data_IF_663078895303
#
_entry.id   IF_663078895303
#
_cell.length_a   1.000
_cell.length_b   1.000
_cell.length_c   1.000
_cell.angle_alpha   90.00
_cell.angle_beta   90.00
_cell.angle_gamma   90.00
#
_symmetry.space_group_name_H-M   'P 1'
#
loop_
_entity.id
_entity.type
_entity.pdbx_description
1 polymer ?
#
# COMPACT_ATOMS: atom_id res chain seq x y z
N UNK A 1 -23.33 12.38 6.87
CA UNK A 1 -22.16 12.46 7.43
C UNK A 1 -21.33 12.89 6.47
N UNK A 2 -20.06 13.37 7.15
CA UNK A 2 -18.58 14.02 6.70
C UNK A 2 -18.11 13.06 5.30
N UNK A 3 -17.38 13.83 4.43
CA UNK A 3 -16.27 13.08 3.79
C UNK A 3 -15.47 12.59 4.83
N UNK A 4 -14.82 11.37 4.32
CA UNK A 4 -13.80 10.42 5.34
C UNK A 4 -12.03 10.81 4.88
N UNK A 5 -11.77 11.09 5.39
CA UNK A 5 -9.92 11.57 4.90
C UNK A 5 -9.27 9.99 4.95
N UNK A 6 -8.06 9.98 3.97
CA UNK A 6 -7.32 9.25 3.67
C UNK A 6 -6.45 8.86 5.08
N UNK A 7 -6.04 7.84 6.00
CA UNK A 7 -6.28 7.51 7.40
C UNK A 7 -4.60 7.79 7.34
N UNK A 8 -3.56 7.38 6.09
CA UNK A 8 -2.32 7.46 6.06
C UNK A 8 -2.11 9.15 6.20
N UNK A 9 -2.55 9.98 4.95
CA UNK A 9 -2.64 11.61 5.31
C UNK A 9 -2.58 11.91 6.34
N UNK A 10 -4.00 11.71 7.23
CA UNK A 10 -4.37 12.53 8.39
C UNK A 10 -2.78 11.98 9.45
N UNK A 11 -1.93 10.97 9.67
CA UNK A 11 -1.11 10.29 9.93
C UNK A 11 0.31 10.80 9.93
N UNK A 12 0.36 11.46 8.62
CA UNK A 12 1.43 12.03 8.03
C UNK A 12 2.61 13.25 9.12
N UNK A 13 3.41 12.70 9.77
CA UNK A 13 4.26 13.75 10.35
C UNK A 13 3.74 13.74 12.00
N UNK A 14 2.91 12.56 12.34
CA UNK A 14 2.49 12.16 13.55
C UNK A 14 3.37 10.58 13.91
N UNK A 15 2.33 9.52 13.04
CA UNK A 15 3.42 8.47 12.92
C UNK A 15 3.71 7.64 11.67
N UNK A 16 3.25 8.29 10.87
CA UNK A 16 3.49 7.68 9.31
C UNK A 16 4.34 9.03 8.59
N UNK A 17 5.60 8.32 8.14
CA UNK A 17 6.17 9.09 6.68
C UNK A 17 5.92 9.08 5.46
N UNK A 18 6.46 9.84 5.18
CA UNK A 18 6.09 10.45 3.31
C UNK A 18 6.48 8.74 2.43
N UNK A 19 5.70 8.63 1.41
CA UNK A 19 6.44 7.57 0.48
C UNK A 19 7.74 7.74 -0.45
N UNK A 20 7.29 9.06 -0.58
CA UNK A 20 8.72 9.96 -1.42
C UNK A 20 9.85 10.62 -0.38
N UNK A 21 10.68 10.96 -0.16
CA UNK A 21 11.50 11.17 0.28
C UNK A 21 12.69 12.28 0.02
N UNK A 22 12.11 13.41 -0.47
CA UNK A 22 13.16 14.07 -0.94
C UNK A 22 13.08 15.91 -1.22
N UNK A 23 13.83 16.64 -1.34
CA UNK A 23 13.40 17.70 -1.26
C UNK A 23 14.02 18.24 -2.45
N UNK A 24 13.17 19.30 -3.49
CA UNK A 24 13.72 20.11 -4.46
C UNK A 24 12.91 21.47 -4.32
N UNK A 25 13.92 22.37 -4.71
CA UNK A 25 12.69 23.61 -5.14
C UNK A 25 12.21 23.80 -6.66
N UNK A 26 13.01 23.88 -7.86
CA UNK A 26 13.06 24.66 -8.91
C UNK A 26 12.69 23.11 -9.54
N UNK A 27 13.32 21.52 -9.79
CA UNK A 27 12.82 20.42 -10.13
C UNK A 27 11.32 19.65 -9.34
N UNK A 28 10.74 20.04 -8.39
CA UNK A 28 9.96 19.67 -8.07
C UNK A 28 8.81 18.87 -8.72
N UNK A 29 8.27 19.48 -9.50
CA UNK A 29 7.16 19.17 -10.68
C UNK A 29 7.68 18.27 -11.46
N UNK A 30 8.80 17.88 -12.04
CA UNK A 30 9.30 16.97 -12.84
C UNK A 30 9.94 16.10 -12.14
N UNK A 31 9.80 15.67 -10.65
CA UNK A 31 10.62 14.62 -9.87
C UNK A 31 9.35 14.24 -9.52
N UNK A 32 8.00 14.71 -9.19
CA UNK A 32 7.17 14.01 -9.01
C UNK A 32 6.17 13.72 -10.10
N UNK A 33 6.03 13.83 -11.27
CA UNK A 33 6.23 13.89 -12.76
C UNK A 33 6.79 12.07 -12.64
N UNK A 34 7.83 12.12 -12.97
CA UNK A 34 9.08 11.09 -12.89
C UNK A 34 8.46 10.13 -11.69
N UNK A 35 8.37 10.05 -10.35
CA UNK A 35 8.05 9.73 -9.14
C UNK A 35 6.63 8.31 -9.92
N UNK A 36 5.77 9.45 -9.94
CA UNK A 36 4.21 8.77 -10.67
C UNK A 36 4.36 7.66 -11.63
N UNK A 37 5.13 8.37 -12.74
CA UNK A 37 5.76 6.99 -14.12
C UNK A 37 6.01 6.08 -12.98
N UNK A 38 6.79 5.90 -12.68
CA UNK A 38 7.88 4.81 -11.97
C UNK A 38 7.14 3.78 -11.22
N UNK A 39 6.30 4.76 -10.56
CA UNK A 39 5.17 4.14 -9.24
C UNK A 39 4.46 3.07 -10.40
N UNK A 40 3.97 3.90 -10.93
CA UNK A 40 2.73 3.40 -11.98
C UNK A 40 3.11 1.92 -12.96
N UNK A 41 4.67 2.14 -13.09
CA UNK A 41 5.08 1.19 -13.88
C UNK A 41 5.66 0.08 -13.08
N UNK A 42 6.03 -0.01 -12.32
CA UNK A 42 6.40 -0.95 -11.60
C UNK A 42 5.09 -1.25 -10.81
N UNK A 43 4.67 -1.08 -10.34
CA UNK A 43 3.19 -1.62 -9.77
C UNK A 43 2.59 -2.57 -10.74
N UNK A 44 2.57 -2.12 -12.05
CA UNK A 44 1.65 -2.77 -13.18
C UNK A 44 2.88 -4.00 -13.71
N UNK A 45 4.14 -3.74 -13.67
CA UNK A 45 4.63 -4.98 -14.29
C UNK A 45 5.21 -5.90 -12.83
N UNK A 46 4.84 -5.40 -11.82
CA UNK A 46 5.32 -6.23 -10.29
C UNK A 46 4.02 -6.81 -9.98
N UNK A 47 2.50 -6.87 -10.60
CA UNK A 47 1.44 -7.31 -9.60
C UNK A 47 1.19 -8.39 -8.99
N UNK A 48 2.05 -9.49 -9.80
CA UNK A 48 1.97 -10.74 -9.84
C UNK A 48 2.76 -11.09 -8.44
N UNK A 49 3.95 -9.84 -8.15
CA UNK A 49 4.64 -10.46 -6.93
C UNK A 49 4.13 -9.77 -5.78
N UNK A 50 3.01 -9.03 -5.48
CA UNK A 50 2.30 -8.69 -3.95
C UNK A 50 3.21 -7.38 -3.64
N UNK A 51 3.12 -6.13 -4.43
CA UNK A 51 4.04 -5.02 -4.19
C UNK A 51 3.05 -3.94 -2.76
N UNK A 52 3.11 -4.17 -2.27
CA UNK A 52 2.65 -3.48 -1.07
C UNK A 52 3.02 -1.60 -1.44
N UNK A 53 3.93 -1.51 -1.04
CA UNK A 53 4.47 0.07 -1.05
C UNK A 53 5.86 0.01 -1.47
N UNK A 54 5.87 1.33 -2.32
CA UNK A 54 6.94 1.60 -3.35
C UNK A 54 7.42 2.92 -2.28
N UNK A 55 8.59 2.94 -1.78
CA UNK A 55 9.15 3.98 -1.51
C UNK A 55 10.41 4.33 -2.50
N UNK A 56 10.50 5.73 -2.29
CA UNK A 56 11.69 6.59 -3.72
C UNK A 56 12.23 7.56 -2.66
N UNK A 57 13.23 7.73 -2.74
CA UNK A 57 14.84 8.66 -2.05
C UNK A 57 15.50 9.11 -3.25
N UNK A 58 15.38 10.44 -2.87
CA UNK A 58 16.08 11.04 -4.41
C UNK A 58 17.22 11.94 -3.84
N UNK A 59 18.73 11.45 -4.06
CA UNK A 59 20.00 12.53 -4.27
C UNK A 59 20.20 13.07 -4.82
N UNK A 60 21.12 13.92 -5.37
CA UNK A 60 21.06 14.98 -6.32
C UNK A 60 21.64 14.13 -7.71
N UNK A 61 21.97 12.90 -8.13
CA UNK A 61 22.22 12.46 -9.10
C UNK A 61 21.85 10.73 -9.04
N UNK A 62 21.31 10.27 -7.83
CA UNK A 62 20.69 8.89 -7.72
C UNK A 62 19.30 9.02 -7.00
N UNK A 63 18.53 8.02 -7.59
CA UNK A 63 17.26 7.51 -7.22
C UNK A 63 17.57 6.08 -6.68
N UNK A 64 16.98 6.13 -5.30
CA UNK A 64 17.14 4.83 -4.72
C UNK A 64 15.71 4.66 -4.27
N UNK A 65 15.25 3.45 -5.06
CA UNK A 65 13.37 2.94 -5.07
C UNK A 65 13.77 1.63 -3.95
N UNK A 66 12.70 1.59 -3.21
CA UNK A 66 12.74 0.54 -1.98
C UNK A 66 11.13 0.01 -2.15
N UNK A 67 11.45 -1.31 -2.53
CA UNK A 67 10.07 -1.99 -3.05
C UNK A 67 9.54 -3.00 -2.02
N UNK A 68 8.36 -2.98 -1.14
CA UNK A 68 7.76 -3.49 -0.20
C UNK A 68 6.90 -4.82 -0.79
N UNK A 69 7.36 -6.12 -1.16
CA UNK A 69 6.66 -7.40 -1.59
C UNK A 69 6.83 -8.18 -0.54
N UNK A 70 5.46 -9.00 -1.20
CA UNK A 70 5.02 -10.63 -0.51
C UNK A 70 6.44 -11.59 -0.96
N UNK A 71 6.65 -10.89 -2.33
CA UNK A 71 6.91 -12.30 -3.13
C UNK A 71 8.20 -12.19 -3.39
N UNK A 72 9.60 -11.80 -2.98
CA UNK A 72 11.00 -10.92 -3.29
C UNK A 72 11.42 -12.51 -4.40
N UNK A 73 10.72 -13.27 -4.14
CA UNK A 73 12.07 -13.96 -5.17
C UNK A 73 11.59 -14.17 -6.82
N UNK A 74 10.21 -13.58 -6.26
CA UNK A 74 9.44 -13.45 -8.26
C UNK A 74 10.17 -11.84 -8.85
N UNK A 75 9.98 -11.26 -7.97
CA UNK A 75 10.83 -9.54 -8.25
C UNK A 75 12.28 -9.88 -8.52
N UNK A 76 13.04 -10.55 -7.69
CA UNK A 76 14.51 -10.99 -7.95
C UNK A 76 14.54 -11.88 -9.33
N UNK A 77 14.08 -12.81 -9.30
CA UNK A 77 14.06 -13.83 -10.62
C UNK A 77 15.24 -15.02 -10.17
N UNK A 78 15.74 -15.26 -11.20
CA UNK A 78 16.35 -16.71 -11.27
C UNK A 78 17.56 -15.61 -11.67
N UNK A 79 18.69 -15.70 -10.71
CA UNK A 79 20.11 -15.59 -10.54
C UNK A 79 20.19 -13.78 -10.39
N UNK A 80 18.82 -13.00 -10.70
CA UNK A 80 18.95 -11.55 -10.36
C UNK A 80 18.77 -10.74 -11.69
N UNK A 81 18.39 -11.84 -12.82
CA UNK A 81 17.95 -11.08 -13.78
C UNK A 81 16.81 -10.18 -14.20
N UNK A 82 15.73 -10.52 -13.51
CA UNK A 82 15.00 -10.15 -13.32
C UNK A 82 14.74 -8.84 -12.94
N UNK A 83 15.59 -8.56 -11.28
CA UNK A 83 15.73 -7.03 -11.27
C UNK A 83 16.63 -6.28 -12.01
N UNK A 84 17.90 -6.71 -12.44
CA UNK A 84 18.44 -6.36 -13.71
C UNK A 84 17.77 -5.77 -14.77
N UNK A 85 16.50 -6.09 -15.29
CA UNK A 85 15.99 -5.85 -16.81
C UNK A 85 14.79 -4.84 -16.18
N UNK A 86 14.33 -5.14 -14.63
CA UNK A 86 13.44 -3.58 -14.63
C UNK A 86 14.28 -2.68 -14.01
N UNK A 87 15.52 -2.61 -13.54
CA UNK A 87 16.41 -1.48 -13.29
C UNK A 87 16.41 -0.90 -14.71
N UNK A 88 17.26 -1.56 -15.88
CA UNK A 88 17.28 -0.96 -16.95
C UNK A 88 16.12 -0.08 -18.07
N UNK A 89 14.49 -1.22 -17.19
CA UNK A 89 13.65 -0.11 -17.85
C UNK A 89 12.96 1.04 -16.97
N UNK A 90 13.95 0.82 -15.71
CA UNK A 90 13.01 2.24 -14.57
C UNK A 90 14.39 2.98 -15.39
N UNK A 91 15.51 3.29 -15.46
CA UNK A 91 17.07 3.77 -16.06
C UNK A 91 16.82 4.62 -17.47
N UNK A 92 15.72 4.12 -18.40
CA UNK A 92 14.73 4.62 -19.40
C UNK A 92 13.91 5.57 -18.74
N UNK A 93 13.56 5.92 -17.98
CA UNK A 93 12.08 6.73 -17.21
C UNK A 93 12.91 8.12 -16.78
N UNK A 94 13.78 8.10 -16.28
CA UNK A 94 15.06 9.06 -15.30
C UNK A 94 16.26 8.56 -15.97
N UNK A 95 16.53 10.15 -16.22
CA UNK A 95 18.19 10.58 -16.23
C UNK A 95 19.21 10.10 -15.11
N UNK A 96 18.24 9.89 -14.30
CA UNK A 96 19.61 9.67 -12.89
C UNK A 96 19.65 7.96 -12.89
N UNK A 97 21.13 7.89 -11.52
CA UNK A 97 21.38 6.40 -11.75
C UNK A 97 20.42 6.05 -10.38
N UNK A 98 19.66 5.15 -11.26
CA UNK A 98 18.92 4.17 -10.00
C UNK A 98 19.26 2.64 -9.43
N UNK A 99 18.75 2.77 -8.60
CA UNK A 99 19.07 1.75 -7.21
C UNK A 99 17.59 0.87 -6.77
N UNK A 100 17.75 -0.09 -6.81
CA UNK A 100 16.40 -0.67 -6.70
C UNK A 100 16.47 -1.69 -5.40
N UNK A 101 16.18 -1.62 -4.37
CA UNK A 101 16.41 -2.13 -2.52
C UNK A 101 15.25 -2.95 -3.00
N UNK A 102 14.89 -4.60 -2.40
CA UNK A 102 13.87 -4.98 -2.01
C UNK A 102 13.67 -5.06 -1.01
N UNK A 103 12.60 -5.13 0.19
CA UNK A 103 12.21 -5.68 1.33
C UNK A 103 10.94 -6.72 1.60
N UNK A 104 11.63 -7.51 1.89
CA UNK A 104 9.94 -8.66 2.53
C UNK A 104 9.06 -8.10 3.12
N UNK A 105 7.51 -8.15 2.94
CA UNK A 105 6.64 -8.13 3.97
C UNK A 105 6.25 -9.45 4.31
N UNK A 106 6.79 -9.77 5.61
CA UNK A 106 7.16 -11.16 6.20
C UNK A 106 5.03 -11.39 6.14
N UNK A 107 4.46 -10.49 6.79
CA UNK A 107 2.74 -10.87 6.97
C UNK A 107 2.25 -9.83 6.14
N UNK A 108 1.96 -10.56 4.84
CA UNK A 108 1.29 -10.27 3.73
C UNK A 108 -0.36 -10.18 3.79
N UNK A 109 -0.94 -11.21 5.05
CA UNK A 109 -2.89 -10.41 5.08
C UNK A 109 -2.88 -9.31 6.49
N UNK A 110 -1.57 -9.04 6.51
CA UNK A 110 -1.87 -8.13 7.85
C UNK A 110 -1.32 -6.77 7.21
N UNK A 111 -0.86 -6.74 5.66
CA UNK A 111 -0.75 -5.25 4.55
C UNK A 111 -2.40 -4.59 3.99
N UNK A 112 -2.92 -3.54 4.83
CA UNK A 112 -3.69 -3.05 4.05
C UNK A 112 -3.78 -3.13 2.26
N UNK A 113 -3.04 -3.01 1.81
CA UNK A 113 -3.09 -2.92 0.38
C UNK A 113 -3.06 -4.33 -0.09
N UNK A 114 -2.24 -5.28 0.03
CA UNK A 114 -2.63 -6.34 -0.51
C UNK A 114 -3.37 -7.31 -0.02
N UNK A 115 -3.88 -7.10 0.82
CA UNK A 115 -5.58 -7.24 1.42
C UNK A 115 -6.40 -6.95 0.55
N UNK A 116 -6.23 -5.67 -0.05
CA UNK A 116 -7.31 -5.15 -1.25
C UNK A 116 -7.13 -5.62 -2.00
N UNK A 117 -5.99 -5.84 -2.66
CA UNK A 117 -5.48 -6.43 -3.84
C UNK A 117 -5.98 -7.84 -4.21
N UNK A 118 -6.46 -8.49 -2.94
CA UNK A 118 -6.21 -10.27 -2.84
C UNK A 118 -7.63 -10.26 -2.79
N UNK A 119 -8.44 -9.15 -2.51
CA UNK A 119 -10.25 -9.31 -2.55
C UNK A 119 -10.54 -9.34 -3.81
N UNK A 120 -10.19 -7.98 -4.39
CA UNK A 120 -10.08 -7.45 -5.80
C UNK A 120 -10.06 -8.87 -6.57
N UNK A 121 -8.90 -9.07 -6.59
CA UNK A 121 -8.59 -10.61 -7.17
C UNK A 121 -9.71 -11.87 -7.28
N UNK A 122 -9.67 -11.71 -5.97
CA UNK A 122 -10.99 -13.20 -5.49
C UNK A 122 -12.37 -12.07 -6.28
N UNK A 123 -12.86 -11.14 -6.45
CA UNK A 123 -13.70 -10.43 -7.20
C UNK A 123 -13.56 -10.79 -8.59
N UNK A 124 -12.74 -11.12 -9.62
CA UNK A 124 -12.52 -10.71 -10.31
C UNK A 124 -12.43 -12.31 -11.01
N UNK A 125 -12.09 -13.13 -10.31
CA UNK A 125 -12.35 -15.03 -10.33
C UNK A 125 -13.91 -15.58 -10.23
N UNK A 126 -14.89 -13.77 -10.17
CA UNK A 126 -16.02 -14.40 -9.36
C UNK A 126 -16.68 -15.01 -8.29
N UNK A 127 -15.75 -14.67 -7.43
CA UNK A 127 -16.10 -15.25 -6.05
C UNK A 127 -16.97 -14.19 -5.26
N UNK A 128 -18.02 -14.53 -4.49
CA UNK A 128 -19.13 -13.93 -3.84
C UNK A 128 -18.14 -12.92 -3.45
N UNK A 129 -18.76 -11.59 -3.10
CA UNK A 129 -18.08 -10.43 -2.30
C UNK A 129 -17.99 -10.63 -0.54
N UNK A 130 -19.30 -11.42 -0.58
CA UNK A 130 -19.60 -11.43 0.94
C UNK A 130 -18.53 -12.60 1.94
N UNK A 131 -18.21 -13.54 0.74
CA UNK A 131 -17.15 -14.70 0.94
C UNK A 131 -15.52 -14.14 0.88
N UNK A 132 -15.26 -13.47 -0.20
CA UNK A 132 -14.18 -12.83 -0.30
C UNK A 132 -13.95 -12.26 1.12
N UNK A 133 -14.30 -10.91 1.26
CA UNK A 133 -14.56 -10.00 1.88
C UNK A 133 -14.36 -10.79 3.72
N UNK A 134 -15.15 -11.52 3.98
CA UNK A 134 -15.19 -12.61 5.55
C UNK A 134 -13.61 -13.44 5.65
N UNK A 135 -13.50 -13.91 4.55
CA UNK A 135 -12.33 -14.80 4.34
C UNK A 135 -10.84 -14.16 4.70
N UNK A 136 -10.78 -13.19 3.98
CA UNK A 136 -9.42 -11.96 4.08
C UNK A 136 -9.87 -11.31 5.32
N UNK A 137 -10.94 -11.11 6.14
CA UNK A 137 -10.84 -10.58 7.44
C UNK A 137 -10.24 -11.52 8.30
N UNK A 138 -11.03 -12.84 8.52
CA UNK A 138 -10.81 -13.85 8.94
C UNK A 138 -9.16 -13.90 9.17
N UNK A 139 -8.59 -14.20 7.84
CA UNK A 139 -6.95 -14.36 7.85
C UNK A 139 -6.29 -13.18 9.22
N UNK A 140 -6.77 -12.35 8.45
CA UNK A 140 -5.75 -10.75 8.89
C UNK A 140 -6.19 -11.08 10.45
N UNK A 141 -7.32 -10.94 11.01
CA UNK A 141 -7.42 -11.22 12.18
C UNK A 141 -6.71 -12.28 13.32
N UNK A 142 -6.59 -13.15 12.23
CA UNK A 142 -5.61 -14.79 12.65
C UNK A 142 -4.08 -14.35 12.80
N UNK A 143 -3.64 -13.53 11.95
CA UNK A 143 -2.31 -12.89 12.03
C UNK A 143 -2.20 -11.64 13.09
N UNK A 144 -3.19 -11.55 13.95
CA UNK A 144 -3.04 -10.58 15.09
C UNK A 144 -3.33 -9.25 15.10
N UNK A 145 -3.93 -8.96 14.04
CA UNK A 145 -4.58 -7.82 13.46
C UNK A 145 -5.76 -7.46 14.93
N UNK A 146 -6.06 -5.63 15.39
CA UNK A 146 -6.68 -5.96 16.55
C UNK A 146 -8.17 -5.33 16.30
N UNK A 147 -7.75 -5.14 14.77
CA UNK A 147 -9.31 -4.73 13.81
C UNK A 147 -8.76 -4.46 12.30
N UNK A 148 -10.15 -4.89 12.02
CA UNK A 148 -10.36 -4.76 10.55
C UNK A 148 -11.50 -4.36 9.72
N UNK A 149 -11.84 -3.33 8.76
CA UNK A 149 -12.61 -2.94 8.12
C UNK A 149 -12.63 -3.04 6.82
N UNK A 150 -13.47 -3.53 6.05
CA UNK A 150 -13.19 -3.96 4.51
C UNK A 150 -14.52 -3.28 4.03
N UNK A 151 -14.47 -2.88 2.79
CA UNK A 151 -15.65 -2.05 2.41
C UNK A 151 -15.57 -2.43 0.58
N UNK A 152 -16.78 -2.88 0.08
CA UNK A 152 -16.92 -2.84 -1.38
C UNK A 152 -18.10 -2.22 -2.02
N UNK A 153 -17.52 -1.22 -2.80
CA UNK A 153 -18.35 -0.32 -3.36
C UNK A 153 -18.46 -0.43 -4.96
N UNK A 154 -19.96 -0.42 -5.62
CA UNK A 154 -19.75 -0.74 -7.31
C UNK A 154 -21.21 -1.84 -7.38
N UNK A 155 -21.40 -2.16 -8.69
CA UNK A 155 -22.50 -3.27 -8.38
C UNK A 155 -21.57 -4.77 -8.49
N UNK A 156 -22.47 -4.91 -7.15
CA UNK A 156 -21.85 -5.79 -6.17
C UNK A 156 -22.26 -7.41 -6.71
N UNK A 157 -21.75 -8.25 -7.35
CA UNK A 157 -22.61 -9.69 -7.75
C UNK A 157 -23.58 -9.11 -9.23
N UNK A 158 -22.80 -8.43 -9.90
CA UNK A 158 -23.94 -7.80 -11.01
C UNK A 158 -25.18 -7.52 -11.03
N UNK A 159 -25.73 -6.71 -9.95
CA UNK A 159 -26.76 -5.52 -9.96
C UNK A 159 -26.56 -4.85 -10.99
N UNK A 160 -27.66 -4.56 -11.29
CA UNK A 160 -28.24 -3.02 -11.73
C UNK A 160 -27.78 -1.42 -11.05
N UNK A 161 -28.01 -1.68 -9.84
CA UNK A 161 -27.90 -0.64 -9.10
C UNK A 161 -26.15 -0.56 -8.70
N UNK A 162 -25.80 0.19 -8.36
CA UNK A 162 -24.17 0.23 -7.77
C UNK A 162 -24.72 0.67 -5.80
N UNK A 163 -24.13 -0.60 -5.50
CA UNK A 163 -24.37 -0.22 -3.99
C UNK A 163 -23.07 -0.09 -3.09
N UNK A 164 -22.48 0.04 -1.96
CA UNK A 164 -21.39 0.07 -0.56
C UNK A 164 -21.36 -0.61 0.45
N UNK A 165 -21.17 -1.96 0.13
CA UNK A 165 -21.43 -2.85 1.79
C UNK A 165 -20.06 -3.34 2.49
N UNK A 166 -19.76 -3.07 3.83
CA UNK A 166 -18.81 -2.63 4.80
C UNK A 166 -19.14 -3.68 5.45
N UNK A 167 -18.04 -4.89 6.21
CA UNK A 167 -17.92 -5.69 7.26
C UNK A 167 -16.82 -5.10 7.77
N UNK A 168 -17.09 -4.80 9.45
CA UNK A 168 -15.84 -4.67 10.22
C UNK A 168 -15.99 -5.59 11.47
N UNK A 169 -14.17 -5.86 12.14
CA UNK A 169 -14.53 -6.63 13.12
C UNK A 169 -13.18 -6.25 13.74
N UNK A 170 -13.53 -6.15 15.53
CA UNK A 170 -12.04 -5.81 16.11
C UNK A 170 -12.68 -4.08 16.31
N UNK A 171 -11.96 -3.74 17.15
CA UNK A 171 -11.74 -2.01 16.81
C UNK A 171 -11.10 -1.33 15.97
N UNK A 172 -11.73 -0.19 15.38
CA UNK A 172 -10.65 0.40 14.61
C UNK A 172 -11.08 1.82 14.54
N UNK A 173 -10.31 2.96 15.33
CA UNK A 173 -10.47 3.61 15.92
C UNK A 173 -9.86 5.19 15.12
N UNK A 174 -10.48 5.42 13.74
CA UNK A 174 -10.37 6.41 12.70
C UNK A 174 -9.84 7.41 13.23
N UNK A 175 -10.62 8.02 14.17
CA UNK A 175 -9.86 9.85 14.31
C UNK A 175 -8.71 10.09 15.35
N UNK A 176 -8.19 8.67 16.08
CA UNK A 176 -7.16 8.66 16.81
C UNK A 176 -5.75 8.51 15.94
N UNK A 177 -5.25 9.59 16.40
CA UNK A 177 -3.83 9.92 15.47
C UNK A 177 -2.53 9.03 15.97
N UNK A 178 -2.40 8.89 16.98
CA UNK A 178 -1.92 7.49 18.12
C UNK A 178 -2.14 5.96 17.35
N UNK A 179 -3.56 6.26 16.71
CA UNK A 179 -3.49 4.11 16.28
C UNK A 179 -3.07 4.29 14.79
N UNK A 180 -2.11 3.43 14.86
CA UNK A 180 -1.60 2.68 13.80
C UNK A 180 -2.96 2.01 13.11
N UNK A 181 -3.21 2.88 11.50
CA UNK A 181 -4.03 2.24 10.91
C UNK A 181 -3.24 2.16 9.31
N UNK A 182 -3.36 1.20 8.88
CA UNK A 182 -3.24 0.73 7.17
C UNK A 182 -3.88 0.56 6.58
N UNK A 183 -3.84 1.56 5.64
CA UNK A 183 -4.87 1.75 4.16
C UNK A 183 -4.33 1.10 3.00
N UNK A 184 -5.37 0.05 2.74
CA UNK A 184 -5.27 -0.58 1.22
C UNK A 184 -6.62 0.28 0.20
N UNK A 185 -6.29 0.18 -0.99
CA UNK A 185 -7.36 0.67 -2.06
C UNK A 185 -6.57 -0.31 -3.27
N UNK A 186 -7.99 -0.72 -3.61
CA UNK A 186 -7.31 -1.60 -5.49
C UNK A 186 -9.09 -1.34 -5.89
N UNK A 187 -9.07 -1.82 -7.37
CA UNK A 187 -10.03 -1.95 -7.94
C UNK A 187 -10.51 -3.09 -8.97
N UNK A 188 -11.25 -4.08 -8.62
CA UNK A 188 -11.60 -5.37 -9.48
C UNK A 188 -12.13 -4.70 -11.00
N UNK A 189 -11.83 -5.34 -11.68
CA UNK A 189 -12.06 -5.70 -13.02
C UNK A 189 -13.18 -6.41 -13.45
N UNK A 190 -14.73 -6.21 -13.25
CA UNK A 190 -15.15 -6.93 -13.22
C UNK A 190 -16.11 -7.05 -14.67
N UNK A 191 -16.46 -8.20 -15.43
CA UNK A 191 -17.62 -8.08 -16.37
C UNK A 191 -18.99 -7.12 -16.51
N UNK A 192 -18.77 -7.09 -15.60
CA UNK A 192 -20.10 -5.81 -15.61
C UNK A 192 -19.82 -4.27 -14.90
N UNK A 193 -18.15 -4.34 -14.91
CA UNK A 193 -17.54 -2.60 -14.61
C UNK A 193 -16.71 -3.27 -13.35
N UNK A 194 -16.04 -1.87 -12.80
CA UNK A 194 -15.45 -1.81 -11.69
C UNK A 194 -15.49 -1.96 -10.61
N UNK A 195 -15.26 -2.84 -9.48
CA UNK A 195 -15.69 -2.75 -7.92
C UNK A 195 -14.55 -2.13 -7.54
N UNK A 196 -15.03 -0.64 -6.74
CA UNK A 196 -13.45 -0.16 -5.73
C UNK A 196 -13.64 -1.14 -4.39
N UNK A 197 -12.39 -1.62 -3.95
CA UNK A 197 -11.99 -1.98 -2.88
C UNK A 197 -11.44 -1.05 -1.36
N UNK A 198 -11.82 -1.17 -0.10
CA UNK A 198 -11.46 -0.50 0.63
C UNK A 198 -10.69 -1.26 1.83
N UNK A 199 -9.90 -0.96 1.82
CA UNK A 199 -9.17 -1.69 3.29
C UNK A 199 -8.90 -1.11 4.50
N UNK A 200 -8.77 -1.19 5.28
CA UNK A 200 -8.15 -0.05 6.68
C UNK A 200 -8.11 -1.67 7.58
N UNK A 201 -6.99 -1.70 8.26
CA UNK A 201 -6.19 -2.14 9.27
C UNK A 201 -6.11 -1.70 10.58
N UNK A 202 -6.55 -2.06 11.49
CA UNK A 202 -5.64 -1.38 12.90
C UNK A 202 -4.50 -2.49 13.49
N UNK A 203 -3.48 -1.75 13.79
CA UNK A 203 -2.15 -2.66 14.41
C UNK A 203 -2.51 -2.38 15.83
N UNK A 204 -2.35 -1.26 16.38
CA UNK A 204 -2.47 -0.84 17.85
C UNK A 204 -2.16 0.55 18.00
N UNK A 205 -1.76 1.12 18.77
CA UNK A 205 -1.75 2.63 19.34
C UNK A 205 0.09 3.01 19.24
N UNK A 206 0.75 3.51 18.97
CA UNK A 206 2.28 4.23 18.61
C UNK A 206 2.00 5.56 19.99
N UNK A 207 2.51 4.83 21.34
CA UNK A 207 2.79 5.90 22.03
C UNK A 207 4.23 6.31 22.01
N UNK A 208 3.96 7.52 22.13
CA UNK A 208 5.50 8.46 22.15
C UNK A 208 6.59 7.78 22.99
N UNK A 209 8.02 6.90 22.55
CA UNK A 209 8.65 6.78 23.69
C UNK A 209 9.44 7.79 24.39
N UNK A 210 9.77 8.17 25.35
CA UNK A 210 10.15 8.65 26.46
C UNK A 210 11.81 8.64 25.84
N UNK A 211 12.13 9.62 25.11
CA UNK A 211 13.86 9.62 24.88
C UNK A 211 14.01 10.71 25.86
N UNK A 212 15.06 9.21 26.52
CA UNK A 212 15.57 9.96 27.51
C UNK A 212 16.83 11.14 27.30
N UNK A 213 16.17 12.46 27.53
CA UNK A 213 16.91 13.50 27.63
C UNK A 213 17.99 13.56 28.66
N UNK A 214 18.86 12.43 28.74
CA UNK A 214 19.80 12.41 29.50
C UNK A 214 20.93 13.08 28.19
N UNK A 215 21.73 13.92 28.70
CA UNK A 215 23.08 14.73 28.14
C UNK A 215 22.84 16.12 26.71
N UNK A 216 22.32 17.31 27.66
CA UNK A 216 22.48 18.49 27.02
C UNK A 216 23.03 19.57 27.97
N UNK A 217 23.05 19.56 29.25
CA UNK A 217 24.25 20.63 30.13
C UNK A 217 25.66 19.92 30.65
N UNK A 218 26.13 20.57 29.58
CA UNK A 218 27.33 20.74 29.47
C UNK A 218 28.34 21.18 28.81
#
# INVERSE_FOLDING_TARGET
MGQKVNPHGLRVGVIKDWDSRWYAEADFADNLVEDHKIRTFLKKKLYSAGVSKIEIERASDKVKIILYTAKPGVVIGKGGAEIEKTKAQVQKLTDKKVFVDIKEVKRPDRDAQLVAENIAQQLENRISFRRAMKSCMGRTMKQGAKGIKTSCSGRLGGADMARTEFYSEGTIPLQTLRADIDYGFAEANTTYGKVGVKVWIYEGEVLPTKTNKEGSDK
#
